data_IF_250257510544
#
_entry.id   IF_250257510544
#
_cell.length_a   1.000
_cell.length_b   1.000
_cell.length_c   1.000
_cell.angle_alpha   90.00
_cell.angle_beta   90.00
_cell.angle_gamma   90.00
#
_symmetry.space_group_name_H-M   'P 1'
#
loop_
_entity.id
_entity.type
_entity.pdbx_description
1 polymer ?
#
# COMPACT_ATOMS: atom_id res chain seq x y z
N UNK A 1 -17.35 11.58 69.65
CA UNK A 1 -18.07 9.83 68.69
C UNK A 1 -18.23 9.59 67.62
N UNK A 2 -18.40 11.33 66.81
CA UNK A 2 -18.82 11.24 65.54
C UNK A 2 -17.55 11.41 64.86
N UNK A 3 -16.10 11.63 64.84
CA UNK A 3 -15.21 11.79 64.49
C UNK A 3 -14.42 9.79 63.40
N UNK A 4 -14.74 9.02 64.21
CA UNK A 4 -14.52 7.74 63.34
C UNK A 4 -15.82 7.19 62.15
N UNK A 5 -16.82 8.18 62.63
CA UNK A 5 -17.90 7.82 61.39
C UNK A 5 -17.35 8.58 60.29
N UNK A 6 -16.73 9.67 60.42
CA UNK A 6 -16.67 10.37 59.06
C UNK A 6 -15.41 9.93 58.49
N UNK A 7 -14.13 9.36 59.09
CA UNK A 7 -13.58 8.75 58.21
C UNK A 7 -14.13 7.57 57.47
N UNK A 8 -14.86 6.68 58.11
CA UNK A 8 -15.40 5.35 57.58
C UNK A 8 -16.11 5.82 55.89
N UNK A 9 -16.95 6.89 56.52
CA UNK A 9 -17.96 7.40 55.06
C UNK A 9 -16.50 8.03 54.25
N UNK A 10 -15.41 7.92 54.22
CA UNK A 10 -14.56 8.58 53.18
C UNK A 10 -13.84 7.62 52.30
N UNK A 11 -13.99 6.42 53.18
CA UNK A 11 -13.19 4.98 52.70
C UNK A 11 -14.30 4.44 51.80
N UNK A 12 -15.47 4.57 52.11
CA UNK A 12 -16.21 3.38 51.03
C UNK A 12 -16.59 4.78 50.45
N UNK A 13 -16.39 5.97 49.68
CA UNK A 13 -16.73 6.60 48.81
C UNK A 13 -15.00 6.62 48.01
N UNK A 14 -14.09 6.30 48.10
CA UNK A 14 -12.71 5.81 47.71
C UNK A 14 -13.36 4.14 46.94
N UNK A 15 -14.19 3.15 47.70
CA UNK A 15 -14.12 1.82 46.97
C UNK A 15 -15.20 1.95 46.25
N UNK A 16 -16.21 2.84 45.60
CA UNK A 16 -16.74 2.93 44.80
C UNK A 16 -16.47 3.85 43.27
N UNK A 17 -15.17 4.17 43.13
CA UNK A 17 -14.56 4.73 42.01
C UNK A 17 -13.87 3.31 41.53
N UNK A 18 -14.61 2.51 41.26
CA UNK A 18 -14.97 1.13 40.28
C UNK A 18 -15.01 1.91 39.42
N UNK A 19 -13.94 1.99 38.18
CA UNK A 19 -13.46 2.41 37.00
C UNK A 19 -14.54 1.38 36.24
N UNK A 20 -15.86 2.06 35.60
CA UNK A 20 -16.69 1.84 34.88
C UNK A 20 -15.97 2.23 33.24
N UNK A 21 -14.81 1.62 33.35
CA UNK A 21 -13.79 1.67 31.88
C UNK A 21 -14.94 0.94 30.93
N UNK A 22 -16.22 1.25 30.65
CA UNK A 22 -16.72 0.41 29.34
C UNK A 22 -15.48 0.51 28.54
N UNK A 23 -15.07 -1.06 28.63
CA UNK A 23 -14.11 -1.51 27.44
C UNK A 23 -14.79 -1.57 26.46
N UNK A 24 -14.67 -0.23 25.57
CA UNK A 24 -14.95 -0.59 24.33
C UNK A 24 -14.58 -1.72 23.15
N UNK A 25 -15.17 -2.19 23.49
CA UNK A 25 -15.22 -4.06 23.04
C UNK A 25 -13.80 -3.32 21.76
N UNK A 26 -12.93 -4.17 21.51
CA UNK A 26 -11.52 -3.87 20.05
C UNK A 26 -12.37 -3.38 19.30
N UNK A 27 -11.96 -2.58 18.72
CA UNK A 27 -12.86 -2.22 17.16
C UNK A 27 -12.78 -3.26 16.67
N UNK A 28 -14.12 -3.68 16.16
CA UNK A 28 -14.22 -4.81 14.98
C UNK A 28 -13.15 -4.58 14.16
N UNK A 29 -12.66 -5.79 13.57
CA UNK A 29 -11.40 -5.76 12.74
C UNK A 29 -12.27 -5.43 11.32
N UNK A 30 -11.72 -3.44 10.90
CA UNK A 30 -12.38 -3.01 9.88
C UNK A 30 -12.36 -3.65 8.36
N UNK A 31 -13.05 -3.52 7.52
CA UNK A 31 -13.14 -4.04 6.15
C UNK A 31 -13.04 -2.72 5.62
N UNK A 32 -12.11 -2.87 4.26
CA UNK A 32 -11.26 -2.34 3.63
C UNK A 32 -11.98 -2.14 2.10
N UNK A 33 -12.84 -1.61 1.05
CA UNK A 33 -12.98 -1.42 -0.15
C UNK A 33 -11.90 -0.20 -0.70
N UNK A 34 -11.83 -1.18 -1.60
CA UNK A 34 -10.47 -0.60 -3.11
C UNK A 34 -11.32 -0.38 -4.02
N UNK A 35 -11.07 0.57 -4.65
CA UNK A 35 -11.66 0.93 -5.99
C UNK A 35 -10.30 1.05 -7.08
N UNK A 36 -10.08 0.21 -8.19
CA UNK A 36 -9.19 0.23 -8.68
C UNK A 36 -8.14 -0.98 -8.37
N UNK A 37 -7.78 -1.96 -9.37
CA UNK A 37 -6.98 -2.77 -8.99
C UNK A 37 -5.60 -2.70 -9.49
N UNK A 38 -5.26 -1.14 -9.93
CA UNK A 38 -3.81 -1.03 -10.66
C UNK A 38 -3.14 -0.76 -9.27
N UNK A 39 -1.62 -0.27 -10.09
CA UNK A 39 -0.58 -0.21 -9.14
C UNK A 39 -1.00 0.26 -8.06
N UNK A 40 -1.48 0.70 -7.62
CA UNK A 40 -1.73 2.03 -6.41
C UNK A 40 -2.80 1.08 -5.56
N UNK A 41 -3.51 0.86 -5.90
CA UNK A 41 -4.87 0.22 -5.21
C UNK A 41 -4.13 -1.29 -5.08
N UNK A 42 -3.75 -2.43 -6.19
CA UNK A 42 -2.52 -3.41 -5.51
C UNK A 42 -1.73 -3.22 -4.24
N UNK A 43 -1.23 -2.13 -4.31
CA UNK A 43 0.00 -1.84 -3.16
C UNK A 43 -0.67 -1.28 -1.89
N UNK A 44 -1.63 -0.55 -2.16
CA UNK A 44 -2.80 -0.28 -0.45
C UNK A 44 -2.92 -1.56 -0.04
N UNK A 45 -3.65 -2.18 -0.75
CA UNK A 45 -3.65 -3.73 -0.28
C UNK A 45 -2.70 -4.57 0.33
N UNK A 46 -1.65 -4.90 -0.29
CA UNK A 46 0.11 -5.42 0.41
C UNK A 46 -0.14 -4.17 1.57
N UNK A 47 0.02 -3.03 1.53
CA UNK A 47 0.59 -2.46 2.86
C UNK A 47 -0.42 -2.62 3.77
N UNK A 48 -1.80 -2.31 3.33
CA UNK A 48 -2.51 -2.31 4.97
C UNK A 48 -2.44 -4.21 5.27
N UNK A 49 -2.70 -4.86 5.19
CA UNK A 49 -2.11 -6.25 5.53
C UNK A 49 -0.77 -6.55 6.30
N UNK A 50 0.15 -5.85 5.38
CA UNK A 50 1.32 -5.83 5.95
C UNK A 50 1.63 -5.26 7.15
N UNK A 51 1.10 -4.20 8.05
CA UNK A 51 1.34 -2.95 8.61
C UNK A 51 -0.39 -3.13 9.34
N UNK A 52 -1.15 -4.19 9.22
CA UNK A 52 -2.44 -4.38 10.22
C UNK A 52 -1.95 -5.52 11.03
N UNK A 53 -1.24 -5.82 11.99
CA UNK A 53 -0.76 -7.10 12.31
C UNK A 53 -1.66 -6.86 14.10
N UNK A 54 -2.23 -7.86 14.53
CA UNK A 54 -2.58 -8.44 15.91
C UNK A 54 -2.46 -6.93 16.55
N UNK A 55 -2.94 -5.93 17.47
CA UNK A 55 -4.81 -6.78 17.68
C UNK A 55 -5.78 -6.14 16.84
N UNK A 56 -4.73 -5.42 15.59
CA UNK A 56 -5.77 -4.67 15.19
C UNK A 56 -5.66 -5.00 13.49
N UNK A 57 -6.20 -6.46 13.27
CA UNK A 57 -6.19 -6.85 12.21
C UNK A 57 -7.47 -6.36 11.14
N UNK A 58 -7.08 -6.24 9.87
CA UNK A 58 -8.06 -5.91 8.70
C UNK A 58 -8.33 -6.87 8.46
N UNK A 59 -10.13 -7.21 8.61
CA UNK A 59 -11.15 -8.10 8.88
C UNK A 59 -11.26 -8.96 7.06
N UNK A 60 -10.74 -7.88 6.25
CA UNK A 60 -11.07 -7.94 4.81
C UNK A 60 -10.65 -7.32 4.06
N UNK A 61 -9.90 -7.18 2.67
CA UNK A 61 -9.48 -6.25 2.08
C UNK A 61 -10.39 -6.61 0.87
N UNK A 62 -11.67 -6.25 -0.07
CA UNK A 62 -12.04 -6.24 -1.23
C UNK A 62 -11.82 -5.18 -2.37
N UNK A 63 -11.69 -5.60 -3.11
CA UNK A 63 -10.82 -4.57 -4.48
C UNK A 63 -11.99 -4.70 -5.89
N UNK A 64 -12.26 -3.89 -5.87
CA UNK A 64 -13.05 -3.46 -7.23
C UNK A 64 -12.15 -2.87 -8.43
N UNK A 65 -12.36 -3.62 -9.65
CA UNK A 65 -11.99 -3.34 -10.94
C UNK A 65 -13.15 -3.41 -11.96
N UNK A 66 -13.39 -2.37 -12.98
CA UNK A 66 -14.07 -1.78 -13.74
C UNK A 66 -13.79 -2.61 -15.20
N UNK A 67 -12.58 -3.24 -15.14
CA UNK A 67 -11.97 -3.94 -15.87
C UNK A 67 -12.14 -5.99 -15.73
N UNK A 68 -12.32 -6.34 -16.66
CA UNK A 68 -11.83 -7.98 -16.81
C UNK A 68 -10.25 -8.20 -16.30
N UNK A 69 -9.01 -7.12 -16.67
CA UNK A 69 -7.79 -7.71 -16.11
C UNK A 69 -7.54 -6.29 -15.28
N UNK A 70 -6.84 -6.84 -14.21
CA UNK A 70 -5.75 -6.01 -13.37
C UNK A 70 -5.00 -5.10 -13.86
N UNK A 71 -4.16 -4.13 -12.79
CA UNK A 71 -2.54 -3.44 -13.43
C UNK A 71 -3.36 -2.41 -14.05
N UNK A 72 -4.46 -1.95 -14.53
CA UNK A 72 -4.66 -0.44 -14.90
C UNK A 72 -4.04 -0.17 -16.05
N UNK A 73 -2.97 1.27 -15.39
CA UNK A 73 -2.18 1.80 -16.79
C UNK A 73 -0.60 0.65 -17.15
N UNK A 74 -0.27 -0.15 -15.88
CA UNK A 74 0.24 -1.30 -16.31
C UNK A 74 -0.32 -2.03 -17.36
N UNK A 75 -0.40 -1.98 -18.24
CA UNK A 75 -1.10 -2.87 -19.62
C UNK A 75 -0.39 -3.18 -20.50
N UNK A 76 -0.61 -4.52 -21.12
CA UNK A 76 0.17 -5.48 -22.36
C UNK A 76 -0.88 -5.50 -23.48
N UNK A 77 -0.08 -5.53 -24.64
CA UNK A 77 -0.90 -6.01 -25.92
C UNK A 77 -0.34 -6.74 -26.81
N UNK A 78 -1.52 -8.03 -27.45
CA UNK A 78 -0.65 -8.50 -28.29
C UNK A 78 -0.75 -7.74 -29.62
N UNK A 79 0.33 -8.21 -30.67
CA UNK A 79 0.04 -7.80 -31.81
C UNK A 79 1.24 -8.92 -32.50
N UNK A 80 0.32 -9.59 -33.88
CA UNK A 80 1.11 -10.26 -34.36
C UNK A 80 1.78 -11.54 -33.56
N UNK A 81 1.26 -12.18 -32.59
CA UNK A 81 1.93 -13.32 -31.53
C UNK A 81 3.25 -12.78 -30.15
N UNK A 82 3.50 -11.26 -30.68
CA UNK A 82 4.45 -10.37 -29.62
C UNK A 82 3.97 -9.89 -28.81
N UNK A 83 4.26 -9.57 -27.35
CA UNK A 83 3.75 -8.96 -26.25
C UNK A 83 4.20 -7.22 -26.08
N UNK A 84 3.54 -6.31 -26.00
CA UNK A 84 3.95 -4.76 -25.98
C UNK A 84 3.54 -4.56 -24.88
N UNK A 85 4.46 -3.44 -24.59
CA UNK A 85 3.81 -2.74 -23.08
C UNK A 85 3.14 -1.73 -24.25
N UNK A 86 1.38 -1.29 -23.46
CA UNK A 86 0.69 0.29 -24.06
C UNK A 86 0.76 0.84 -22.94
N UNK A 87 1.44 0.67 -21.42
CA UNK A 87 1.43 1.27 -20.65
C UNK A 87 2.54 1.80 -20.08
N UNK A 88 3.16 1.22 -18.73
CA UNK A 88 3.63 1.84 -17.74
C UNK A 88 5.16 0.48 -18.42
N UNK A 89 6.28 1.02 -19.07
CA UNK A 89 7.31 0.50 -19.46
C UNK A 89 8.34 0.80 -19.06
N UNK A 90 9.35 1.53 -18.18
CA UNK A 90 10.22 1.90 -17.55
C UNK A 90 10.14 2.35 -15.97
N UNK A 91 10.70 1.45 -15.05
CA UNK A 91 10.67 1.48 -13.87
C UNK A 91 11.76 2.32 -13.53
N UNK A 92 11.70 3.56 -13.04
CA UNK A 92 13.11 4.23 -12.45
C UNK A 92 13.97 3.59 -11.44
N UNK A 93 15.27 3.19 -11.16
CA UNK A 93 15.83 2.59 -10.28
C UNK A 93 15.39 2.82 -8.84
N UNK A 94 15.33 4.20 -8.82
CA UNK A 94 15.01 5.20 -7.59
C UNK A 94 13.99 5.00 -6.64
N UNK A 95 12.83 4.61 -7.37
CA UNK A 95 11.45 4.23 -7.21
C UNK A 95 11.26 2.76 -6.18
N UNK A 96 11.53 3.36 -4.51
CA UNK A 96 12.25 1.80 -3.92
C UNK A 96 10.97 1.30 -3.67
N UNK A 97 9.42 1.81 -3.57
CA UNK A 97 8.75 0.70 -3.57
C UNK A 97 8.49 -0.04 -4.45
N UNK A 98 8.36 0.18 -6.09
CA UNK A 98 8.33 -0.52 -7.19
C UNK A 98 9.24 -1.49 -7.07
N UNK A 99 10.88 -0.96 -6.81
CA UNK A 99 11.95 -1.89 -7.27
C UNK A 99 12.01 -3.28 -5.66
N UNK A 100 11.57 -2.57 -4.59
CA UNK A 100 10.80 -3.46 -3.66
C UNK A 100 10.17 -4.53 -4.17
N UNK A 101 8.96 -3.89 -4.61
CA UNK A 101 8.39 -4.91 -5.25
C UNK A 101 8.64 -6.36 -6.21
N UNK A 102 9.42 -5.54 -7.49
CA UNK A 102 10.32 -6.47 -8.10
C UNK A 102 11.17 -7.54 -7.30
N UNK A 103 11.95 -7.30 -6.02
CA UNK A 103 12.65 -8.64 -5.37
C UNK A 103 11.46 -9.51 -4.94
N UNK A 104 10.39 -8.54 -4.49
CA UNK A 104 8.85 -9.59 -3.57
C UNK A 104 8.45 -10.63 -4.18
N UNK A 105 8.02 -10.10 -5.57
CA UNK A 105 7.45 -11.06 -5.94
C UNK A 105 8.26 -12.02 -7.10
N UNK A 106 9.95 -11.65 -6.99
CA UNK A 106 10.94 -11.86 -7.77
C UNK A 106 10.61 -12.17 -9.45
N UNK A 107 10.36 -10.92 -9.85
CA UNK A 107 10.18 -10.52 -11.04
C UNK A 107 11.78 -9.83 -11.84
N UNK A 108 12.04 -10.82 -12.86
CA UNK A 108 13.29 -10.46 -13.34
C UNK A 108 13.43 -9.13 -14.10
N UNK A 109 14.01 -7.96 -13.83
CA UNK A 109 14.35 -6.42 -14.79
C UNK A 109 14.82 -7.01 -15.71
N UNK A 110 14.37 -6.70 -17.18
CA UNK A 110 14.82 -6.50 -18.33
C UNK A 110 16.02 -5.14 -17.85
N UNK A 111 16.97 -5.29 -18.19
CA UNK A 111 18.09 -4.16 -18.77
C UNK A 111 17.92 -4.13 -20.05
N UNK A 112 18.13 -2.81 -20.48
CA UNK A 112 18.71 -2.35 -21.54
C UNK A 112 19.82 -3.17 -21.57
N UNK A 113 20.54 -3.17 -23.09
CA UNK A 113 21.16 -3.90 -23.48
C UNK A 113 22.35 -2.46 -22.88
N UNK A 114 23.36 -2.37 -21.93
CA UNK A 114 23.99 -1.05 -21.60
C UNK A 114 25.23 -1.42 -22.14
N UNK A 115 25.38 -2.55 -23.22
CA UNK A 115 26.61 -2.59 -23.87
C UNK A 115 26.76 -1.90 -25.37
N UNK A 116 25.62 -1.24 -25.58
CA UNK A 116 25.61 0.06 -26.19
C UNK A 116 26.46 1.17 -26.07
N UNK A 117 27.54 1.50 -25.82
CA UNK A 117 28.31 2.44 -25.08
C UNK A 117 28.36 3.83 -26.27
N UNK A 118 27.03 3.96 -26.98
CA UNK A 118 26.26 5.22 -27.36
C UNK A 118 25.22 5.92 -26.80
N UNK A 119 25.45 6.11 -25.61
CA UNK A 119 24.40 6.76 -24.86
C UNK A 119 24.15 8.56 -25.76
N UNK A 120 24.42 8.08 -26.46
CA UNK A 120 24.31 9.74 -27.50
C UNK A 120 22.89 10.16 -28.21
N UNK A 121 21.96 10.77 -27.35
CA UNK A 121 20.81 11.24 -27.44
C UNK A 121 20.57 12.35 -28.42
N UNK A 122 20.39 12.75 -29.63
CA UNK A 122 20.12 13.64 -30.63
C UNK A 122 18.99 14.06 -31.05
N UNK A 123 19.06 15.12 -30.84
CA UNK A 123 17.49 15.99 -31.21
C UNK A 123 17.94 16.75 -32.27
N UNK A 124 17.07 16.09 -33.50
CA UNK A 124 17.11 16.65 -34.84
C UNK A 124 16.69 17.87 -35.03
N UNK A 125 16.64 19.20 -35.76
CA UNK A 125 15.40 20.36 -35.96
C UNK A 125 15.16 20.32 -37.23
N UNK A 126 15.33 19.29 -38.02
CA UNK A 126 15.50 19.52 -39.68
C UNK A 126 17.00 19.68 -40.39
N UNK A 127 17.83 20.51 -39.95
CA UNK A 127 18.53 21.11 -40.17
C UNK A 127 20.19 20.01 -39.78
N UNK A 128 20.00 19.66 -38.46
CA UNK A 128 21.54 19.87 -37.07
C UNK A 128 20.90 19.39 -36.28
N UNK A 129 21.92 18.13 -35.50
CA UNK A 129 21.62 17.97 -34.09
C UNK A 129 21.74 19.22 -33.09
N UNK A 130 21.18 19.64 -32.02
CA UNK A 130 21.18 20.55 -31.05
C UNK A 130 21.41 20.10 -29.92
N UNK A 131 21.27 18.86 -29.48
CA UNK A 131 22.28 18.23 -28.37
C UNK A 131 22.71 17.34 -28.69
#
# INVERSE_FOLDING_TARGET
VLLPCLLSLLFVSLSSAGSGASATPPPLPATVCIVGSGISGASLAYFLRKYSPSPSPIAGIRIFERNAVVGGRMATINIGGETFEAGASIIHPKNYHVSNFTSLLKLRRRLGDDNDDSDSLGVWDGKRFVV
#
